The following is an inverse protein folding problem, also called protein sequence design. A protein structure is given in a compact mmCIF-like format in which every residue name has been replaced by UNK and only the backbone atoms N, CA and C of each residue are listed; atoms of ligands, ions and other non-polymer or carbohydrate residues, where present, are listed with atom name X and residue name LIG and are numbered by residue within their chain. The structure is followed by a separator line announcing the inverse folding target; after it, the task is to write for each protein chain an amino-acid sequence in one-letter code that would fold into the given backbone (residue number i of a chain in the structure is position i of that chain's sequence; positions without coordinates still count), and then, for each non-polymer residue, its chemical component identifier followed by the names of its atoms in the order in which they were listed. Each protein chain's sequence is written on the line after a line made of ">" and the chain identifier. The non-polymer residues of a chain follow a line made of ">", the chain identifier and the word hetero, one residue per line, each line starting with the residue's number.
data_IF_420081359915
#
_entry.id   IF_420081359915
#
_cell.length_a   1.000
_cell.length_b   1.000
_cell.length_c   1.000
_cell.angle_alpha   90.00
_cell.angle_beta   90.00
_cell.angle_gamma   90.00
#
_symmetry.space_group_name_H-M   'P 1'
#
loop_
_entity.id
_entity.type
_entity.pdbx_description
1 polymer ?
#
# COMPACT_ATOMS: atom_id res chain seq x y z
N UNK A 1 2.92 11.01 3.74
CA UNK A 1 3.50 11.82 4.21
C UNK A 1 4.84 12.56 3.30
N UNK A 2 5.03 13.80 2.34
CA UNK A 2 5.84 14.68 2.55
C UNK A 2 5.41 15.50 2.41
N UNK A 3 5.82 16.64 2.85
CA UNK A 3 5.79 18.47 2.56
C UNK A 3 6.85 18.16 1.58
N UNK A 4 7.04 18.92 0.13
CA UNK A 4 7.76 19.10 -0.56
C UNK A 4 7.87 20.30 -1.16
N UNK A 5 9.26 20.83 -1.06
CA UNK A 5 10.26 22.00 -1.69
C UNK A 5 11.62 21.60 -1.03
N UNK A 6 12.18 21.19 -2.15
CA UNK A 6 13.98 20.85 -2.48
C UNK A 6 13.69 21.06 -3.87
N UNK A 7 14.14 22.37 -4.29
CA UNK A 7 14.85 22.31 -5.49
C UNK A 7 16.03 22.45 -5.06
N UNK A 8 16.83 21.66 -5.49
CA UNK A 8 18.67 21.34 -5.87
C UNK A 8 19.02 21.35 -7.02
N UNK A 9 19.15 22.73 -7.10
CA UNK A 9 20.23 22.76 -7.75
C UNK A 9 21.82 23.00 -8.06
N UNK A 10 22.70 22.42 -7.63
CA UNK A 10 24.11 21.88 -7.99
C UNK A 10 24.73 21.94 -8.75
N UNK A 11 25.27 22.91 -9.35
CA UNK A 11 26.32 22.99 -10.49
C UNK A 11 27.37 22.08 -9.75
N UNK A 12 27.66 21.04 -10.22
CA UNK A 12 29.32 19.91 -9.61
C UNK A 12 29.95 19.78 -10.85
N UNK A 13 31.25 20.15 -11.09
CA UNK A 13 31.70 20.36 -12.21
C UNK A 13 32.58 18.64 -12.11
N UNK A 14 32.11 18.06 -13.43
CA UNK A 14 32.32 16.51 -12.94
C UNK A 14 33.57 16.29 -14.23
N UNK A 15 34.62 16.06 -14.01
CA UNK A 15 35.60 15.59 -15.61
C UNK A 15 36.16 13.64 -15.42
N UNK A 16 35.01 13.82 -16.31
CA UNK A 16 34.64 11.87 -16.56
C UNK A 16 34.97 12.09 -18.00
N UNK A 17 35.37 10.85 -18.50
CA UNK A 17 35.51 10.48 -19.94
C UNK A 17 34.01 10.28 -20.26
N UNK A 18 33.27 9.23 -19.41
CA UNK A 18 32.40 8.18 -19.52
C UNK A 18 31.03 9.12 -20.02
N UNK A 19 30.24 8.39 -20.52
CA UNK A 19 28.47 8.90 -20.40
C UNK A 19 27.84 9.19 -19.51
N UNK A 20 27.78 10.24 -19.13
CA UNK A 20 26.76 10.63 -17.73
C UNK A 20 25.54 10.60 -18.04
N UNK A 21 24.37 9.79 -17.60
CA UNK A 21 23.05 9.64 -17.27
C UNK A 21 22.36 10.41 -16.33
N UNK A 22 21.73 11.67 -16.77
CA UNK A 22 21.11 12.88 -15.78
C UNK A 22 19.45 12.63 -16.24
N UNK A 23 18.64 12.80 -14.99
CA UNK A 23 17.33 12.47 -15.09
C UNK A 23 16.96 13.77 -14.09
N UNK A 24 15.59 14.75 -14.08
CA UNK A 24 14.91 15.45 -13.40
C UNK A 24 13.87 14.29 -12.08
N UNK A 25 14.05 14.29 -11.05
CA UNK A 25 12.96 13.78 -10.40
C UNK A 25 12.11 14.57 -9.26
N UNK A 26 10.54 14.34 -9.33
CA UNK A 26 9.99 14.75 -8.24
C UNK A 26 8.83 14.02 -7.92
N UNK A 27 8.10 14.29 -6.39
CA UNK A 27 7.47 13.42 -5.78
C UNK A 27 6.18 13.22 -6.46
N UNK A 28 5.39 12.09 -6.48
CA UNK A 28 4.28 11.54 -6.90
C UNK A 28 3.58 11.16 -5.87
N UNK A 29 2.39 11.25 -5.23
CA UNK A 29 1.36 10.51 -4.51
C UNK A 29 1.29 8.93 -5.55
N UNK A 30 2.03 7.78 -4.61
CA UNK A 30 2.24 7.02 -4.52
C UNK A 30 1.46 5.75 -4.01
N UNK A 31 0.82 5.63 -2.62
CA UNK A 31 0.19 4.88 -2.28
C UNK A 31 -0.71 5.38 -1.01
N UNK A 32 -2.32 4.41 -0.54
CA UNK A 32 -2.68 4.84 0.44
C UNK A 32 -2.47 3.81 1.26
N UNK A 33 -2.25 3.80 2.25
CA UNK A 33 -1.78 3.03 3.55
C UNK A 33 -3.31 2.98 4.40
N UNK A 34 -4.21 3.34 3.91
CA UNK A 34 -5.54 3.40 4.60
C UNK A 34 -6.83 2.68 3.79
N UNK A 35 -7.52 2.05 4.41
CA UNK A 35 -8.79 1.13 3.43
C UNK A 35 -9.50 0.53 3.96
N UNK A 36 -10.37 -0.13 4.01
CA UNK A 36 -11.24 -1.18 4.63
C UNK A 36 -10.42 -1.78 5.83
N UNK A 37 -11.14 -2.10 7.10
CA UNK A 37 -10.34 -2.65 8.21
C UNK A 37 -11.27 -4.34 7.44
N UNK A 38 -10.12 -4.67 7.58
CA UNK A 38 -9.81 -6.70 7.83
C UNK A 38 -9.39 -7.38 9.07
N UNK A 39 -9.93 -8.48 9.02
CA UNK A 39 -9.51 -9.39 9.85
C UNK A 39 -8.30 -10.38 9.18
N UNK A 40 -7.57 -11.34 9.65
CA UNK A 40 -6.56 -12.03 9.20
C UNK A 40 -7.14 -13.27 8.30
N UNK A 41 -8.64 -13.29 8.50
CA UNK A 41 -9.21 -14.43 6.99
C UNK A 41 -9.78 -13.31 5.80
N UNK A 42 -9.01 -12.37 5.55
CA UNK A 42 -9.68 -10.74 5.18
C UNK A 42 -11.06 -10.82 4.76
N UNK A 43 -11.56 -10.98 6.04
CA UNK A 43 -13.25 -10.65 5.94
C UNK A 43 -12.84 -9.03 6.31
N UNK A 44 -14.31 -7.71 5.51
CA UNK A 44 -13.85 -6.99 6.23
C UNK A 44 -15.16 -6.91 7.32
N UNK A 45 -14.43 -6.34 8.01
CA UNK A 45 -15.39 -5.54 9.74
C UNK A 45 -15.85 -4.90 10.22
N UNK A 46 -16.99 -4.11 10.41
CA UNK A 46 -17.86 -3.05 10.55
C UNK A 46 -17.75 -2.96 11.95
N UNK A 47 -17.90 -1.66 12.71
CA UNK A 47 -18.69 -1.87 13.99
C UNK A 47 -20.24 -1.90 13.99
N UNK A 48 -20.64 -3.05 15.21
CA UNK A 48 -22.01 -3.07 15.43
C UNK A 48 -22.05 -3.54 16.86
N UNK A 49 -22.80 -2.74 17.66
CA UNK A 49 -23.45 -2.86 19.08
C UNK A 49 -21.70 -2.01 19.66
N UNK A 50 -21.20 -1.43 19.34
CA UNK A 50 -19.72 -1.70 20.05
C UNK A 50 -18.53 -2.60 20.06
N UNK A 51 -18.93 -3.35 18.83
CA UNK A 51 -17.70 -4.73 18.66
C UNK A 51 -17.61 -4.78 17.35
N UNK A 52 -16.22 -5.04 17.20
CA UNK A 52 -15.68 -5.34 15.59
C UNK A 52 -16.56 -6.59 15.29
N UNK A 53 -17.27 -6.61 14.09
CA UNK A 53 -17.70 -8.30 13.37
C UNK A 53 -17.84 -7.90 12.05
N UNK A 54 -17.62 -9.33 11.38
CA UNK A 54 -17.60 -9.15 10.25
C UNK A 54 -19.15 -9.13 9.42
N UNK A 55 -18.59 -8.11 8.18
CA UNK A 55 -20.03 -8.06 6.78
C UNK A 55 -20.00 -9.78 6.27
N UNK A 56 -21.01 -9.76 6.13
CA UNK A 56 -21.58 -11.36 5.83
C UNK A 56 -21.23 -11.19 4.12
N UNK A 57 -20.78 -11.82 3.60
CA UNK A 57 -20.35 -12.08 1.97
C UNK A 57 -19.16 -11.42 1.24
N UNK A 58 -18.33 -10.82 2.38
CA UNK A 58 -17.50 -9.27 2.35
C UNK A 58 -16.18 -9.73 2.62
N UNK A 59 -15.20 -9.81 1.30
CA UNK A 59 -13.57 -10.08 1.44
C UNK A 59 -12.91 -8.91 0.56
N UNK A 60 -11.83 -8.53 1.38
CA UNK A 60 -11.02 -7.56 0.62
C UNK A 60 -9.93 -7.49 0.38
N UNK A 61 -8.74 -7.31 -0.20
CA UNK A 61 -7.43 -7.54 -0.47
C UNK A 61 -6.62 -6.59 -1.72
N UNK A 62 -5.60 -6.01 -1.12
CA UNK A 62 -4.48 -5.35 -1.79
C UNK A 62 -4.82 -3.70 -1.30
N UNK A 63 -4.42 -2.84 -2.08
CA UNK A 63 -4.30 -1.82 -2.08
C UNK A 63 -5.73 -0.68 -1.47
N UNK A 64 -6.64 -1.76 -1.49
CA UNK A 64 -8.15 -1.35 -0.68
C UNK A 64 -8.57 -1.60 0.55
N UNK A 65 -7.27 -2.17 1.15
CA UNK A 65 -7.42 -2.71 2.80
C UNK A 65 -6.70 -1.74 3.47
N UNK A 66 -6.99 -1.27 4.33
CA UNK A 66 -6.10 -0.36 5.66
C UNK A 66 -5.38 -1.56 6.80
N UNK A 67 -4.67 -1.02 7.34
CA UNK A 67 -4.11 -1.17 8.16
C UNK A 67 -2.45 -2.10 8.49
N UNK A 68 -2.81 -3.09 7.28
CA UNK A 68 -1.23 -4.02 6.85
C UNK A 68 -0.07 -2.72 7.24
N UNK A 69 0.21 -1.83 7.24
CA UNK A 69 1.10 -0.95 6.15
C UNK A 69 1.12 0.23 7.42
N UNK A 70 0.20 0.42 8.20
CA UNK A 70 0.38 1.52 9.35
C UNK A 70 0.55 2.66 8.61
N UNK A 71 0.86 3.53 9.13
CA UNK A 71 1.22 4.84 8.88
C UNK A 71 2.49 5.06 7.57
N UNK A 72 3.35 4.35 7.51
CA UNK A 72 4.24 3.90 6.21
C UNK A 72 4.55 2.91 5.41
N UNK A 73 4.37 2.20 4.42
CA UNK A 73 4.43 1.41 3.79
C UNK A 73 6.13 0.95 2.92
N UNK A 74 6.81 -0.34 3.44
CA UNK A 74 7.49 -0.77 3.32
C UNK A 74 7.68 -0.67 1.52
N UNK A 75 8.78 -1.04 0.91
CA UNK A 75 9.39 -1.05 -0.31
C UNK A 75 9.18 -2.94 -0.64
N UNK A 76 8.43 -2.72 -1.60
CA UNK A 76 8.05 -4.13 -1.78
C UNK A 76 6.92 -4.84 -1.31
N UNK A 77 6.64 -4.21 -0.15
CA UNK A 77 5.31 -4.74 0.52
C UNK A 77 4.08 -4.88 0.03
N UNK A 78 3.63 -4.18 -0.90
CA UNK A 78 2.26 -4.20 -1.85
C UNK A 78 1.75 -5.32 -2.37
N UNK A 79 3.22 -5.82 -3.30
CA UNK A 79 2.63 -6.57 -4.12
C UNK A 79 2.49 -8.07 -3.46
N UNK A 80 3.17 -8.13 -2.12
CA UNK A 80 3.22 -9.49 -1.16
C UNK A 80 2.06 -9.26 -0.68
N UNK A 81 1.47 -7.94 -0.02
CA UNK A 81 -0.16 -8.15 0.37
C UNK A 81 -0.85 -8.31 -0.53
N UNK A 82 -1.06 -7.65 -1.54
CA UNK A 82 -1.98 -8.18 -2.58
C UNK A 82 -2.07 -9.56 -2.73
N UNK A 83 -0.90 -10.15 -3.12
CA UNK A 83 -1.12 -11.28 -3.15
C UNK A 83 -1.77 -12.65 -1.92
N UNK A 84 -0.79 -12.54 -1.13
CA UNK A 84 -1.13 -13.11 0.15
C UNK A 84 -2.75 -12.82 0.96
N UNK A 85 -3.33 -11.73 1.12
CA UNK A 85 -4.68 -11.06 1.60
C UNK A 85 -5.67 -11.52 0.01
N UNK A 86 -5.38 -11.49 -1.50
CA UNK A 86 -5.92 -12.15 -2.20
C UNK A 86 -6.03 -13.58 -2.16
N UNK A 87 -5.39 -14.59 -1.96
CA UNK A 87 -5.12 -15.93 -2.18
C UNK A 87 -6.34 -15.94 -0.85
N UNK A 88 -6.17 -15.14 0.15
CA UNK A 88 -7.17 -15.75 1.68
C UNK A 88 -8.50 -15.13 1.08
N UNK A 89 -8.69 -14.23 0.41
CA UNK A 89 -9.97 -13.67 0.32
C UNK A 89 -10.70 -14.59 -0.55
N UNK A 90 -9.97 -15.27 -1.82
CA UNK A 90 -10.15 -15.96 -3.02
C UNK A 90 -10.66 -17.29 -2.15
N UNK A 91 -9.81 -17.57 -1.13
CA UNK A 91 -10.32 -19.16 -0.50
C UNK A 91 -11.49 -19.08 0.33
N UNK A 92 -11.42 -17.79 1.58
CA UNK A 92 -12.67 -17.75 1.97
C UNK A 92 -13.93 -17.20 1.41
N UNK A 93 -13.66 -16.52 -0.09
CA UNK A 93 -15.03 -16.07 -0.68
C UNK A 93 -15.58 -17.07 -1.60
N UNK A 94 -14.79 -18.43 -1.89
CA UNK A 94 -15.62 -19.65 -2.75
C UNK A 94 -15.81 -20.27 -1.61
N UNK A 95 -15.74 -20.70 -0.30
CA UNK A 95 -16.18 -21.40 1.03
C UNK A 95 -17.05 -20.67 1.72
N UNK A 96 -17.48 -19.88 1.08
CA UNK A 96 -18.37 -18.76 1.61
C UNK A 96 -20.28 -19.65 1.00
N UNK A 97 -20.98 -19.74 1.82
CA UNK A 97 -22.54 -20.46 1.89
C UNK A 97 -23.08 -19.05 0.89
#
# INVERSE_FOLDING_TARGET
>A
MLTTFLAVSTTKSYTSTEALCVAIITPVVHYTMGGLTIDPSARVIHTRDGKLVPIPGLWAAGEVIGGVHGRNRLAGSSLLEAVVFGRIAGAGAVGAP
#
